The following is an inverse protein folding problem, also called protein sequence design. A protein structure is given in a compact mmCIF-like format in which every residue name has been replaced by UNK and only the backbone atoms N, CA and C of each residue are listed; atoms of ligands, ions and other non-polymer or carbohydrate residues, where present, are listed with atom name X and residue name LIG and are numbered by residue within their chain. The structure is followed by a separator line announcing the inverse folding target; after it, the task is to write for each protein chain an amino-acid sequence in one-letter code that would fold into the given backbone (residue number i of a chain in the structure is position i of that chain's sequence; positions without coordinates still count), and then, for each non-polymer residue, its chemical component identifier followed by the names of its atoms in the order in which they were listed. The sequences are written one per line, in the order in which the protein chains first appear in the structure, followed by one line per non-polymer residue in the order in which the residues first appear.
data_IF_570761151312
#
_entry.id   IF_570761151312
#
_cell.length_a   1.000
_cell.length_b   1.000
_cell.length_c   1.000
_cell.angle_alpha   90.00
_cell.angle_beta   90.00
_cell.angle_gamma   90.00
#
_symmetry.space_group_name_H-M   'P 1'
#
loop_
_entity.id
_entity.type
_entity.pdbx_description
1 polymer ?
#
# COMPACT_ATOMS: atom_id res chain seq x y z
N UNK A 1 -1.34 -32.79 44.34
CA UNK A 1 -0.21 -31.92 44.06
C UNK A 1 0.66 -31.85 43.38
N UNK A 2 1.46 -30.72 42.60
CA UNK A 2 2.70 -30.99 41.62
C UNK A 2 4.17 -31.09 43.25
N UNK A 3 4.70 -31.62 42.91
CA UNK A 3 6.07 -31.98 43.68
C UNK A 3 7.77 -31.53 42.97
N UNK A 4 8.14 -30.48 43.55
CA UNK A 4 9.42 -30.79 42.70
C UNK A 4 10.69 -31.00 42.85
N UNK A 5 11.33 -31.70 41.80
CA UNK A 5 12.64 -32.67 41.88
C UNK A 5 13.47 -31.04 41.10
N UNK A 6 14.38 -30.84 41.93
CA UNK A 6 15.57 -30.20 41.47
C UNK A 6 17.08 -31.02 40.97
N UNK A 7 18.14 -30.47 40.15
CA UNK A 7 18.84 -31.31 39.64
C UNK A 7 18.34 -31.98 38.28
N UNK A 8 17.90 -31.52 37.47
CA UNK A 8 16.93 -31.73 35.74
C UNK A 8 16.17 -30.60 35.54
N UNK A 9 15.73 -30.16 34.23
CA UNK A 9 15.58 -29.31 33.70
C UNK A 9 15.74 -28.09 33.62
N UNK A 10 14.74 -27.04 32.69
CA UNK A 10 15.50 -25.30 32.86
C UNK A 10 15.37 -25.01 34.28
N UNK A 11 16.39 -24.19 34.09
CA UNK A 11 16.67 -23.69 35.26
C UNK A 11 16.89 -24.47 36.78
N UNK A 12 17.23 -25.66 36.49
CA UNK A 12 17.49 -27.24 37.49
C UNK A 12 16.69 -27.08 38.08
N UNK A 13 15.49 -27.34 37.66
CA UNK A 13 13.98 -27.97 38.30
C UNK A 13 13.07 -28.57 37.94
N UNK A 14 12.40 -29.50 37.54
CA UNK A 14 10.73 -29.97 37.32
C UNK A 14 10.04 -30.36 37.98
N UNK A 15 8.73 -30.65 37.79
CA UNK A 15 7.71 -30.63 38.22
C UNK A 15 6.74 -31.93 38.00
N UNK A 16 6.47 -32.69 39.50
CA UNK A 16 5.60 -33.86 38.68
C UNK A 16 4.34 -34.06 39.61
N UNK A 17 3.25 -34.54 39.17
CA UNK A 17 1.73 -34.67 40.15
C UNK A 17 1.79 -36.03 40.70
N UNK A 18 1.78 -36.61 41.90
CA UNK A 18 1.20 -37.69 42.56
C UNK A 18 -0.13 -38.47 41.46
N UNK A 19 0.14 -39.72 41.46
CA UNK A 19 -0.73 -40.99 40.56
C UNK A 19 -1.96 -40.61 41.68
N UNK A 20 -3.51 -40.83 41.15
CA UNK A 20 -3.32 -40.79 39.47
C UNK A 20 -3.56 -39.61 39.06
N UNK A 21 -3.20 -39.47 37.98
CA UNK A 21 -3.33 -38.31 36.78
C UNK A 21 -4.55 -38.25 35.92
N UNK A 22 -5.39 -37.89 37.15
CA UNK A 22 -6.72 -37.96 36.91
C UNK A 22 -7.44 -36.71 36.76
N UNK A 23 -6.72 -35.48 36.47
CA UNK A 23 -6.93 -34.10 36.27
C UNK A 23 -7.25 -33.30 37.84
N UNK A 24 -6.51 -33.73 38.82
CA UNK A 24 -7.59 -33.40 39.94
C UNK A 24 -6.38 -32.23 40.34
N UNK A 25 -5.12 -31.63 39.75
CA UNK A 25 -4.02 -31.04 40.06
C UNK A 25 -3.63 -30.05 38.46
N UNK A 26 -3.27 -28.93 38.56
CA UNK A 26 -2.78 -28.18 38.09
C UNK A 26 -0.98 -27.22 38.14
N UNK A 27 -0.41 -27.46 37.62
CA UNK A 27 0.90 -27.01 37.47
C UNK A 27 0.19 -25.34 36.64
N UNK A 28 0.56 -24.00 36.95
CA UNK A 28 0.55 -22.94 36.10
C UNK A 28 1.63 -21.61 35.91
N UNK A 29 1.99 -21.06 34.95
CA UNK A 29 2.85 -20.02 34.96
C UNK A 29 1.91 -18.49 34.20
N UNK A 30 2.23 -18.13 34.64
CA UNK A 30 1.92 -15.96 34.17
C UNK A 30 2.72 -15.54 34.25
N UNK A 31 2.23 -14.39 33.20
CA UNK A 31 3.31 -13.35 32.44
C UNK A 31 2.29 -12.44 32.55
N UNK A 32 3.40 -10.99 32.83
CA UNK A 32 2.51 -10.01 32.68
C UNK A 32 3.06 -9.25 31.19
N UNK A 33 2.19 -9.56 30.18
CA UNK A 33 2.23 -9.43 28.67
C UNK A 33 1.72 -8.04 28.59
N UNK A 34 1.85 -7.08 27.51
CA UNK A 34 0.78 -6.22 27.01
C UNK A 34 0.22 -7.10 25.74
N UNK A 35 -0.89 -6.50 25.45
CA UNK A 35 -1.95 -6.92 24.37
C UNK A 35 -0.94 -7.62 23.06
N UNK A 36 -1.20 -8.72 22.62
CA UNK A 36 -0.67 -8.89 21.56
C UNK A 36 -0.62 -10.52 21.21
N UNK A 37 -0.21 -10.70 20.29
CA UNK A 37 -0.07 -12.61 19.52
C UNK A 37 1.35 -13.18 20.31
N UNK A 38 1.33 -14.31 21.11
CA UNK A 38 2.24 -15.00 21.26
C UNK A 38 2.63 -16.26 21.04
N UNK A 39 3.55 -16.62 20.27
CA UNK A 39 4.33 -17.66 19.93
C UNK A 39 4.57 -18.57 21.70
N UNK A 40 3.63 -19.73 21.47
CA UNK A 40 4.13 -20.44 23.29
C UNK A 40 4.87 -21.73 22.97
N UNK A 41 6.10 -21.69 23.49
CA UNK A 41 6.66 -23.04 23.75
C UNK A 41 6.77 -23.73 25.09
N UNK A 42 7.44 -24.90 24.72
CA UNK A 42 7.69 -25.88 26.20
C UNK A 42 8.80 -26.54 25.67
N UNK A 43 8.97 -26.59 27.06
CA UNK A 43 10.28 -27.46 27.30
C UNK A 43 10.02 -28.78 28.44
N UNK A 44 10.87 -29.79 28.81
CA UNK A 44 10.89 -30.69 29.87
C UNK A 44 12.00 -31.62 29.41
N UNK A 45 12.40 -32.20 30.23
CA UNK A 45 13.76 -33.34 30.76
C UNK A 45 13.61 -34.48 29.90
N UNK A 46 13.86 -33.99 28.33
CA UNK A 46 14.02 -35.82 27.68
C UNK A 46 12.66 -36.17 27.57
N UNK A 47 12.59 -36.77 26.40
CA UNK A 47 11.49 -37.96 26.18
C UNK A 47 11.57 -38.92 26.93
N UNK A 48 10.88 -39.50 27.64
CA UNK A 48 10.77 -41.02 28.37
C UNK A 48 9.30 -41.60 27.72
N UNK A 49 9.26 -42.83 27.59
CA UNK A 49 8.55 -43.73 27.44
C UNK A 49 7.08 -43.97 28.25
N UNK A 50 7.73 -43.69 29.58
CA UNK A 50 6.36 -43.14 30.67
C UNK A 50 5.91 -42.05 30.96
N UNK A 51 6.21 -41.07 30.25
CA UNK A 51 5.61 -39.66 30.04
C UNK A 51 4.47 -39.75 29.33
N UNK A 52 3.74 -38.82 29.47
CA UNK A 52 2.25 -38.33 28.91
C UNK A 52 2.45 -38.00 27.71
N UNK A 53 1.63 -38.86 26.77
CA UNK A 53 1.83 -38.83 25.75
C UNK A 53 0.63 -37.41 24.94
N UNK A 54 -0.57 -37.13 25.55
CA UNK A 54 -1.76 -36.50 25.34
C UNK A 54 -2.06 -35.17 26.79
N UNK A 55 -0.87 -34.67 26.87
CA UNK A 55 -0.73 -33.37 28.53
C UNK A 55 -1.26 -32.65 27.81
N UNK A 56 -2.79 -32.13 29.06
CA UNK A 56 -3.14 -30.92 28.62
C UNK A 56 -2.89 -29.60 28.65
N UNK A 57 -2.41 -29.11 27.82
CA UNK A 57 -2.54 -27.11 28.12
C UNK A 57 -3.48 -26.65 28.12
N UNK A 58 -4.11 -25.62 29.05
CA UNK A 58 -5.02 -24.50 28.82
C UNK A 58 -4.05 -23.40 28.89
N UNK A 59 -4.86 -22.05 28.20
CA UNK A 59 -4.09 -20.70 27.69
C UNK A 59 -5.63 -20.05 27.99
N UNK A 60 -5.47 -18.94 29.30
CA UNK A 60 -6.27 -17.66 29.49
C UNK A 60 -5.55 -16.34 29.53
N UNK A 61 -6.56 -15.49 29.10
CA UNK A 61 -6.84 -13.93 28.95
C UNK A 61 -7.17 -12.95 29.81
N UNK A 62 -6.49 -12.47 30.54
CA UNK A 62 -7.35 -12.03 31.80
C UNK A 62 -8.24 -12.79 32.74
N UNK A 63 -7.95 -14.04 32.71
CA UNK A 63 -8.60 -15.51 33.36
C UNK A 63 -9.65 -15.81 32.50
N UNK A 64 -9.88 -15.43 31.44
CA UNK A 64 -10.99 -15.55 30.04
C UNK A 64 -10.17 -16.94 29.27
N UNK A 65 -10.89 -18.61 29.66
CA UNK A 65 -10.26 -19.61 28.53
C UNK A 65 -10.20 -18.89 27.20
N UNK A 66 -8.67 -19.16 26.46
CA UNK A 66 -8.84 -18.41 25.25
C UNK A 66 -8.15 -19.59 23.76
N UNK A 67 -8.04 -21.10 24.64
CA UNK A 67 -7.24 -21.99 23.86
C UNK A 67 -6.71 -23.25 24.12
N UNK A 68 -6.07 -24.39 23.83
CA UNK A 68 -5.69 -24.63 24.66
C UNK A 68 -5.04 -26.12 23.48
N UNK A 69 -3.65 -26.67 23.80
CA UNK A 69 -3.10 -27.72 23.36
C UNK A 69 -2.66 -28.81 24.08
N UNK A 70 -2.19 -30.13 23.59
CA UNK A 70 -1.25 -30.97 23.79
C UNK A 70 -0.09 -31.18 23.35
N UNK A 71 0.67 -31.82 24.70
CA UNK A 71 2.00 -32.08 24.34
C UNK A 71 2.56 -33.89 24.84
N UNK A 72 2.92 -34.42 23.57
CA UNK A 72 3.24 -35.55 23.73
C UNK A 72 4.60 -35.88 24.21
N UNK A 73 4.92 -35.97 25.82
CA UNK A 73 6.61 -35.51 26.50
C UNK A 73 6.94 -37.18 26.27
N UNK A 74 6.50 -38.04 25.58
CA UNK A 74 7.29 -39.27 25.43
C UNK A 74 8.14 -38.86 23.96
N UNK A 75 8.31 -37.98 23.53
CA UNK A 75 9.34 -37.08 22.46
C UNK A 75 10.18 -35.85 23.38
N UNK A 76 11.66 -36.08 23.02
CA UNK A 76 11.98 -35.13 23.68
C UNK A 76 11.76 -33.62 22.50
N UNK A 77 11.75 -32.57 23.44
CA UNK A 77 11.31 -31.14 22.58
C UNK A 77 12.65 -30.91 21.44
N UNK A 78 11.97 -30.49 19.98
CA UNK A 78 12.61 -30.63 19.13
C UNK A 78 12.89 -29.87 18.14
N UNK A 79 11.70 -28.53 18.14
CA UNK A 79 11.32 -27.35 17.29
C UNK A 79 12.50 -26.54 17.14
N UNK A 80 12.81 -25.95 18.55
CA UNK A 80 13.86 -24.86 18.24
C UNK A 80 14.86 -25.14 19.63
N UNK A 81 16.26 -24.48 19.55
CA UNK A 81 16.99 -23.91 20.70
C UNK A 81 17.13 -22.91 20.80
N UNK A 82 17.26 -22.40 22.20
CA UNK A 82 17.21 -20.65 22.93
C UNK A 82 17.69 -21.13 24.36
N UNK A 83 18.68 -20.48 24.70
CA UNK A 83 19.63 -20.68 25.78
C UNK A 83 20.33 -21.96 26.15
N UNK A 84 20.40 -22.78 25.07
CA UNK A 84 20.96 -23.94 24.87
C UNK A 84 20.08 -25.06 25.30
N UNK A 85 18.53 -24.65 25.42
CA UNK A 85 17.58 -25.30 25.66
C UNK A 85 16.71 -25.72 24.88
N UNK A 86 16.68 -27.16 24.51
CA UNK A 86 15.46 -27.57 23.16
C UNK A 86 14.00 -26.90 23.56
N UNK A 87 13.14 -26.70 22.63
CA UNK A 87 11.75 -26.02 22.87
C UNK A 87 11.08 -26.79 21.68
N UNK A 88 10.04 -26.91 22.13
CA UNK A 88 8.76 -27.16 21.68
C UNK A 88 7.40 -26.11 21.22
N UNK A 89 7.27 -26.09 19.97
CA UNK A 89 6.06 -24.85 19.78
C UNK A 89 4.43 -25.56 20.44
N UNK A 90 3.72 -24.93 20.94
CA UNK A 90 2.77 -25.47 20.92
C UNK A 90 1.44 -24.96 20.63
N UNK A 91 1.40 -23.68 20.10
CA UNK A 91 0.80 -22.85 19.43
C UNK A 91 1.16 -21.26 19.53
N UNK A 92 0.44 -20.42 18.89
CA UNK A 92 -0.24 -19.02 18.91
C UNK A 92 -0.94 -18.36 18.92
N UNK A 93 -1.25 -17.56 20.32
CA UNK A 93 -2.06 -17.31 20.82
C UNK A 93 -2.52 -15.56 21.10
N UNK A 94 -3.59 -14.93 21.05
CA UNK A 94 -3.33 -13.78 20.94
C UNK A 94 -4.23 -13.17 22.40
N UNK A 95 -3.31 -12.19 23.45
CA UNK A 95 -3.79 -12.28 24.83
C UNK A 95 -3.65 -10.65 24.97
N UNK A 96 -5.04 -9.72 25.53
CA UNK A 96 -5.46 -8.60 25.48
C UNK A 96 -5.16 -7.94 26.96
N UNK A 97 -4.91 -8.75 27.70
CA UNK A 97 -4.83 -8.85 29.48
C UNK A 97 -3.25 -9.52 30.32
N UNK A 98 -3.27 -10.49 30.98
CA UNK A 98 -2.28 -10.95 31.49
C UNK A 98 -2.39 -12.53 30.89
N UNK A 99 -1.43 -13.04 30.38
CA UNK A 99 -1.38 -14.40 30.03
C UNK A 99 -1.10 -15.39 31.13
N UNK A 100 -2.04 -16.52 31.29
CA UNK A 100 -1.68 -17.50 32.19
C UNK A 100 -1.66 -18.75 30.93
N UNK A 101 -1.09 -20.07 31.48
CA UNK A 101 -1.02 -21.04 30.95
C UNK A 101 -0.93 -22.12 32.39
N UNK A 102 -2.21 -23.00 31.91
CA UNK A 102 -2.41 -24.33 32.96
C UNK A 102 -2.10 -25.69 32.11
N UNK A 103 -1.43 -26.05 33.06
CA UNK A 103 -0.77 -27.62 32.44
C UNK A 103 -1.48 -28.95 33.52
N UNK A 104 -2.46 -29.45 33.04
CA UNK A 104 -3.55 -30.31 34.09
C UNK A 104 -2.99 -31.88 34.18
N UNK A 105 -2.55 -32.45 35.50
CA UNK A 105 -2.44 -34.03 35.20
C UNK A 105 -3.22 -34.79 34.63
N UNK A 106 -4.25 -34.81 34.02
CA UNK A 106 -4.89 -35.77 33.22
C UNK A 106 -4.37 -36.16 31.58
N UNK A 107 -3.34 -37.34 31.95
CA UNK A 107 -2.55 -37.73 30.85
C UNK A 107 -2.83 -39.11 31.52
N UNK A 108 -2.11 -40.05 29.93
CA UNK A 108 -2.32 -40.95 29.78
C UNK A 108 -1.21 -41.72 30.32
N UNK A 109 0.12 -40.92 30.73
CA UNK A 109 1.30 -41.50 31.39
C UNK A 109 1.59 -39.94 32.09
N UNK A 110 2.97 -40.54 33.08
CA UNK A 110 3.69 -39.10 33.90
C UNK A 110 3.66 -37.87 33.36
N UNK A 111 2.77 -36.44 33.70
CA UNK A 111 3.32 -35.19 33.08
C UNK A 111 4.36 -34.88 34.05
N UNK A 112 4.84 -33.90 33.11
CA UNK A 112 6.27 -33.19 33.60
C UNK A 112 5.81 -31.97 33.41
N UNK A 113 6.21 -30.91 33.90
CA UNK A 113 6.46 -29.82 34.31
C UNK A 113 7.50 -29.02 34.69
N UNK A 114 7.98 -28.11 33.45
CA UNK A 114 9.19 -27.30 33.91
C UNK A 114 9.60 -25.89 33.48
N UNK A 115 9.07 -25.81 32.22
CA UNK A 115 9.24 -24.15 31.67
C UNK A 115 8.85 -23.98 30.23
N UNK A 116 7.87 -22.68 29.95
CA UNK A 116 7.85 -22.40 29.27
C UNK A 116 8.02 -21.18 28.89
N UNK A 117 8.64 -20.85 27.23
CA UNK A 117 8.85 -19.73 26.58
C UNK A 117 7.65 -18.81 26.26
N UNK A 118 7.45 -17.83 26.33
CA UNK A 118 6.32 -17.08 25.50
C UNK A 118 7.34 -15.85 24.70
N UNK A 119 6.94 -15.81 23.21
CA UNK A 119 7.58 -14.61 22.27
C UNK A 119 6.51 -13.62 21.80
N UNK A 120 6.67 -12.33 21.75
CA UNK A 120 5.65 -11.98 20.98
C UNK A 120 6.20 -12.22 19.10
N UNK A 121 4.94 -12.51 18.86
CA UNK A 121 5.26 -12.54 17.33
C UNK A 121 4.60 -11.15 16.78
N UNK A 122 5.87 -10.35 16.45
CA UNK A 122 5.95 -9.21 16.01
C UNK A 122 5.34 -9.97 14.60
N UNK A 123 3.89 -9.28 14.02
CA UNK A 123 3.80 -9.01 12.30
C UNK A 123 4.81 -8.28 12.31
N UNK A 124 5.13 -8.45 10.74
CA UNK A 124 6.16 -8.11 10.08
C UNK A 124 5.61 -7.01 9.45
N UNK A 125 4.23 -5.98 10.00
CA UNK A 125 3.46 -5.40 9.34
C UNK A 125 3.61 -4.11 9.88
N UNK A 126 4.50 -3.40 9.83
CA UNK A 126 5.19 -1.82 10.11
C UNK A 126 3.80 -1.32 9.42
N UNK A 127 3.11 -0.26 10.40
CA UNK A 127 1.20 0.68 10.02
C UNK A 127 2.47 0.91 8.89
N UNK A 128 0.85 1.17 7.97
CA UNK A 128 1.39 1.91 6.57
C UNK A 128 0.99 3.18 6.25
N UNK A 129 1.61 4.42 6.38
CA UNK A 129 0.94 5.82 6.42
C UNK A 129 1.08 5.92 4.67
N UNK A 130 -0.51 6.36 3.93
CA UNK A 130 -0.29 6.73 2.48
C UNK A 130 0.02 7.93 2.32
N UNK A 131 0.82 8.76 1.70
CA UNK A 131 0.94 10.11 1.10
C UNK A 131 -0.45 10.35 0.70
N UNK A 132 -0.96 12.11 1.69
CA UNK A 132 -1.79 12.79 1.20
C UNK A 132 -1.78 13.48 0.56
N UNK A 133 -2.73 13.32 -1.23
CA UNK A 133 -2.03 13.94 -2.27
C UNK A 133 -3.03 15.22 -2.66
N UNK A 134 -4.05 14.87 -2.12
CA UNK A 134 -5.54 15.47 -2.49
C UNK A 134 -5.77 17.21 -1.73
N UNK A 135 -5.07 17.28 -0.68
CA UNK A 135 -5.85 18.57 -0.33
C UNK A 135 -5.81 19.82 -0.86
N UNK A 136 -6.85 20.52 -1.20
CA UNK A 136 -7.37 22.25 -1.43
C UNK A 136 -7.78 22.99 -0.78
N UNK A 137 -7.63 24.12 -0.53
CA UNK A 137 -7.76 25.68 -0.38
C UNK A 137 -7.95 26.30 -1.07
N UNK A 138 -8.64 27.58 -1.29
CA UNK A 138 -8.70 28.73 -2.45
C UNK A 138 -7.22 29.85 -1.29
N UNK A 139 -6.69 30.27 -2.33
CA UNK A 139 -5.89 30.91 -1.62
C UNK A 139 -6.42 32.10 -0.74
N UNK A 140 -5.24 32.75 0.44
CA UNK A 140 -5.84 33.12 1.71
C UNK A 140 -7.44 32.33 2.39
N UNK A 141 -7.47 31.68 2.33
CA UNK A 141 -8.92 30.88 2.90
C UNK A 141 -8.09 29.44 3.78
N UNK A 142 -8.74 29.24 5.22
CA UNK A 142 -8.76 28.14 5.80
C UNK A 142 -8.86 26.93 5.34
N UNK A 143 -7.97 25.87 5.02
CA UNK A 143 -8.15 24.65 4.85
C UNK A 143 -8.78 23.84 6.09
N UNK A 144 -10.15 23.08 6.08
CA UNK A 144 -10.20 22.37 7.51
C UNK A 144 -10.73 21.24 7.83
N UNK A 145 -9.53 19.86 8.07
CA UNK A 145 -9.96 18.70 8.24
C UNK A 145 -10.36 18.30 9.36
N UNK A 146 -11.92 17.70 9.07
CA UNK A 146 -12.64 17.07 10.41
C UNK A 146 -12.07 15.44 10.16
N UNK A 147 -11.86 15.32 11.77
CA UNK A 147 -11.19 14.37 11.89
C UNK A 147 -12.25 13.14 11.51
N UNK A 148 -13.44 12.99 12.12
CA UNK A 148 -14.83 12.06 11.19
C UNK A 148 -15.41 12.32 9.98
N UNK A 149 -14.63 13.67 9.12
CA UNK A 149 -14.77 13.75 7.55
C UNK A 149 -14.38 12.68 6.74
N UNK A 150 -15.22 12.35 5.75
CA UNK A 150 -14.42 10.85 4.24
C UNK A 150 -13.58 10.83 3.96
N UNK A 151 -12.53 12.77 4.18
CA UNK A 151 -11.48 13.22 3.47
C UNK A 151 -10.30 13.42 4.87
N UNK A 152 -10.25 12.69 5.93
CA UNK A 152 -9.42 12.85 7.34
C UNK A 152 -8.34 12.45 6.72
N UNK A 153 -6.95 13.01 7.71
CA UNK A 153 -6.05 12.40 6.92
C UNK A 153 -5.33 10.95 7.62
N UNK A 154 -6.08 10.23 8.67
CA UNK A 154 -5.85 8.96 8.31
C UNK A 154 -6.24 7.90 7.63
N UNK A 155 -7.06 8.95 6.24
CA UNK A 155 -8.36 7.66 5.28
C UNK A 155 -8.10 6.60 4.59
N UNK A 156 -6.39 6.65 4.51
CA UNK A 156 -5.61 6.00 3.47
C UNK A 156 -4.65 5.04 4.40
N UNK A 157 -4.72 5.23 5.68
CA UNK A 157 -3.43 4.63 6.67
C UNK A 157 -4.33 3.03 7.22
N UNK A 158 -3.19 2.89 7.44
CA UNK A 158 -3.48 0.76 7.61
C UNK A 158 -2.57 0.43 8.90
N UNK A 159 -3.36 0.14 9.80
CA UNK A 159 -2.72 -0.26 11.05
C UNK A 159 -2.75 -2.32 10.78
N UNK A 160 -2.21 -3.39 11.57
CA UNK A 160 -2.39 -4.52 11.10
C UNK A 160 -3.61 -4.79 12.23
N UNK A 161 -3.92 -4.63 13.16
CA UNK A 161 -4.47 -4.53 14.41
C UNK A 161 -6.00 -3.66 14.04
N UNK A 162 -6.20 -2.81 12.63
CA UNK A 162 -7.08 -1.74 11.91
C UNK A 162 -7.16 -0.46 13.48
N UNK A 163 -6.23 -0.36 14.29
CA UNK A 163 -6.13 0.99 14.85
C UNK A 163 -5.10 1.73 14.92
N UNK A 164 -5.03 2.88 14.65
CA UNK A 164 -4.08 3.69 14.69
C UNK A 164 -4.09 4.41 15.94
N UNK A 165 -3.36 4.83 16.94
CA UNK A 165 -3.10 5.48 17.97
C UNK A 165 -3.04 7.21 18.31
N UNK A 166 -2.26 7.28 17.34
CA UNK A 166 -2.22 8.92 17.05
C UNK A 166 -1.16 9.05 15.43
N UNK A 167 -1.56 10.21 14.88
CA UNK A 167 -0.64 10.84 14.10
C UNK A 167 0.27 11.83 14.92
N UNK A 168 1.22 12.31 13.98
CA UNK A 168 2.36 13.29 14.71
C UNK A 168 2.92 13.95 14.10
N UNK A 169 3.05 15.30 13.46
CA UNK A 169 3.54 15.82 12.94
C UNK A 169 5.30 16.04 13.06
N UNK A 170 6.04 15.72 12.06
CA UNK A 170 7.05 15.70 12.08
C UNK A 170 8.18 17.07 11.47
N UNK A 171 7.69 17.46 10.39
CA UNK A 171 8.05 19.03 10.05
C UNK A 171 6.77 19.35 9.47
N UNK A 172 6.97 21.18 9.53
CA UNK A 172 6.02 21.68 9.34
C UNK A 172 5.88 22.58 8.09
N UNK A 173 4.67 22.51 7.24
CA UNK A 173 4.80 23.79 6.22
C UNK A 173 5.85 24.48 6.08
N UNK A 174 6.48 25.22 4.80
CA UNK A 174 6.86 26.21 4.25
C UNK A 174 6.46 27.22 4.32
N UNK A 175 5.39 27.41 3.58
CA UNK A 175 4.74 28.24 3.59
C UNK A 175 3.18 28.68 3.80
N UNK A 176 2.93 27.88 4.74
CA UNK A 176 1.30 28.32 5.54
C UNK A 176 1.65 27.77 7.25
N UNK A 177 0.74 27.56 8.03
CA UNK A 177 0.90 26.90 9.36
C UNK A 177 -0.25 25.89 9.68
N UNK A 178 0.18 24.65 10.61
CA UNK A 178 -0.75 24.32 11.14
C UNK A 178 -1.71 24.48 12.36
N UNK A 179 -2.85 24.08 12.40
CA UNK A 179 -3.52 25.02 13.60
C UNK A 179 -4.21 23.37 14.20
N UNK A 180 -4.82 23.08 15.53
CA UNK A 180 -5.77 22.45 15.52
C UNK A 180 -5.41 21.19 15.39
N UNK A 181 -4.39 20.37 15.28
CA UNK A 181 -4.02 19.16 15.37
C UNK A 181 -4.20 18.02 16.35
N UNK A 182 -5.30 17.20 15.73
CA UNK A 182 -5.87 16.50 16.69
C UNK A 182 -5.19 14.89 17.28
N UNK A 183 -4.35 14.81 16.25
CA UNK A 183 -3.94 13.61 16.30
C UNK A 183 -4.66 12.81 15.98
N UNK A 184 -5.76 12.66 15.47
CA UNK A 184 -6.79 11.78 14.93
C UNK A 184 -7.36 11.31 13.52
N UNK A 185 -6.88 12.85 13.08
CA UNK A 185 -6.57 12.82 11.37
C UNK A 185 -7.69 14.15 11.11
N UNK A 186 -7.57 15.36 12.24
CA UNK A 186 -8.50 16.22 12.30
C UNK A 186 -7.06 18.05 12.27
N UNK A 187 -7.07 18.38 11.16
CA UNK A 187 -6.25 19.60 11.40
C UNK A 187 -6.75 20.19 10.48
N UNK A 188 -6.17 22.16 11.05
CA UNK A 188 -6.49 23.35 10.17
C UNK A 188 -5.29 23.38 9.43
N UNK A 189 -5.11 23.76 8.15
CA UNK A 189 -3.68 24.45 7.36
C UNK A 189 -4.43 25.85 7.04
N UNK A 190 -3.44 27.11 7.84
CA UNK A 190 -3.73 28.40 7.21
C UNK A 190 -2.50 28.66 6.23
N UNK A 191 -2.66 28.92 5.02
CA UNK A 191 -1.75 29.26 4.07
C UNK A 191 -1.28 30.71 4.81
N UNK A 192 -0.14 31.07 4.56
CA UNK A 192 0.38 32.56 4.68
C UNK A 192 0.38 33.44 3.80
N UNK A 193 -0.48 34.65 3.99
CA UNK A 193 -0.85 35.58 3.05
C UNK A 193 -0.14 35.80 1.86
N UNK A 194 -1.10 35.79 0.97
CA UNK A 194 -0.52 35.60 -0.69
C UNK A 194 0.28 34.52 -1.40
N UNK A 195 0.34 33.30 -0.70
CA UNK A 195 0.99 32.20 -1.35
C UNK A 195 -0.17 31.49 -2.10
N UNK A 196 0.50 31.23 -3.34
CA UNK A 196 -0.16 30.53 -4.16
C UNK A 196 0.79 29.70 -4.55
N UNK A 197 0.69 27.94 -4.18
CA UNK A 197 1.48 27.17 -4.59
C UNK A 197 1.14 26.00 -3.89
N UNK A 198 1.95 24.45 -4.00
CA UNK A 198 1.88 23.53 -3.35
C UNK A 198 2.86 24.07 -2.09
N UNK A 199 2.25 23.04 -0.72
CA UNK A 199 3.08 23.11 0.39
C UNK A 199 2.77 21.53 1.15
N UNK A 200 4.00 21.40 1.48
CA UNK A 200 3.87 20.22 2.23
C UNK A 200 4.71 20.15 3.56
N UNK A 201 3.99 18.90 3.96
CA UNK A 201 4.44 18.69 5.58
C UNK A 201 4.25 17.21 5.47
N UNK A 202 4.92 16.86 6.99
CA UNK A 202 4.96 15.22 7.04
C UNK A 202 4.39 14.86 7.92
N UNK A 203 4.14 13.92 8.28
CA UNK A 203 3.67 12.89 9.77
C UNK A 203 3.56 11.87 10.11
N UNK A 204 3.91 11.29 11.15
CA UNK A 204 3.66 9.96 11.29
C UNK A 204 2.77 9.23 12.02
N UNK A 205 2.56 8.08 11.80
CA UNK A 205 1.58 7.32 12.74
C UNK A 205 1.82 6.39 13.88
N UNK A 206 1.38 5.82 14.78
CA UNK A 206 2.49 4.97 15.57
C UNK A 206 0.87 4.13 15.79
N UNK A 207 1.18 2.87 15.59
CA UNK A 207 0.17 1.41 15.78
C UNK A 207 0.23 1.01 17.36
N UNK A 208 -0.65 0.43 17.82
CA UNK A 208 -0.96 -0.11 19.19
C UNK A 208 0.49 -0.85 19.89
N UNK A 209 1.16 -1.61 19.19
CA UNK A 209 2.11 -2.22 19.29
C UNK A 209 3.89 -1.08 19.47
N UNK A 210 3.36 0.24 19.14
CA UNK A 210 5.03 0.69 19.27
C UNK A 210 5.36 1.50 18.06
N UNK A 211 5.13 0.56 16.77
CA UNK A 211 5.55 0.60 15.46
C UNK A 211 5.30 2.28 14.74
N UNK A 212 5.64 2.41 14.00
CA UNK A 212 6.03 4.15 13.59
C UNK A 212 6.40 3.61 12.02
N UNK A 213 5.09 4.97 11.09
CA UNK A 213 5.34 5.06 9.74
C UNK A 213 4.88 6.62 9.30
N UNK A 214 6.00 6.64 8.21
CA UNK A 214 5.70 8.11 8.11
C UNK A 214 5.75 8.74 6.41
N UNK A 215 4.44 9.88 6.59
CA UNK A 215 3.67 10.17 5.33
C UNK A 215 3.60 11.64 4.97
N UNK A 216 3.46 11.93 3.48
CA UNK A 216 3.87 13.16 2.94
C UNK A 216 2.40 13.83 3.10
N UNK A 217 1.71 15.31 3.39
CA UNK A 217 0.86 15.50 3.53
C UNK A 217 0.95 16.75 2.07
N UNK A 218 0.27 16.75 1.13
CA UNK A 218 0.38 17.47 0.09
C UNK A 218 -0.76 18.61 0.20
N UNK A 219 -1.07 20.18 0.31
CA UNK A 219 -1.74 20.84 -0.21
C UNK A 219 -1.48 21.80 -0.80
N UNK A 220 -2.56 22.13 -2.28
CA UNK A 220 -2.39 23.31 -2.71
C UNK A 220 -3.53 23.94 -2.59
N UNK A 221 -2.78 25.27 -2.51
CA UNK A 221 -3.51 26.56 -2.50
C UNK A 221 -3.74 27.51 -3.42
N UNK A 222 -5.15 27.73 -3.90
CA UNK A 222 -5.35 29.01 -4.58
C UNK A 222 -5.86 28.17 -6.18
N UNK A 223 -5.28 27.36 -6.20
CA UNK A 223 -5.50 26.12 -7.46
C UNK A 223 -5.48 24.76 -7.17
N UNK A 224 -6.31 23.81 -7.63
CA UNK A 224 -6.17 22.68 -7.24
C UNK A 224 -5.54 21.90 -7.72
N UNK A 225 -5.07 21.01 -7.04
CA UNK A 225 -4.41 19.35 -7.41
C UNK A 225 -5.27 18.55 -8.78
N UNK A 226 -5.45 18.56 -9.90
CA UNK A 226 -6.20 17.69 -10.60
C UNK A 226 -5.71 16.39 -9.88
N UNK A 227 -6.71 15.55 -9.77
CA UNK A 227 -6.04 14.19 -8.92
C UNK A 227 -5.55 13.50 -10.28
N UNK A 228 -4.26 12.54 -9.84
CA UNK A 228 -3.93 11.51 -10.39
C UNK A 228 -4.43 10.64 -9.95
N UNK A 229 -5.70 10.29 -10.70
CA UNK A 229 -6.73 9.26 -10.77
C UNK A 229 -6.24 8.04 -11.69
N UNK A 230 -5.30 6.98 -10.33
CA UNK A 230 -5.12 5.76 -11.09
C UNK A 230 -6.20 5.42 -11.70
N UNK A 231 -6.36 4.24 -12.33
CA UNK A 231 -7.49 4.31 -13.90
C UNK A 231 -7.89 2.90 -12.49
N UNK A 232 -8.14 2.84 -11.74
CA UNK A 232 -8.33 1.38 -10.69
C UNK A 232 -9.82 1.13 -9.91
N UNK A 233 -10.22 2.14 -10.15
CA UNK A 233 -11.60 2.88 -8.95
C UNK A 233 -12.69 2.01 -10.17
N UNK A 234 -13.17 0.74 -11.31
CA UNK A 234 -14.19 0.43 -11.92
C UNK A 234 -14.27 -1.40 -11.50
N UNK A 235 -14.09 -1.79 -10.85
CA UNK A 235 -15.10 -2.99 -10.38
C UNK A 235 -16.26 -3.03 -10.12
N UNK A 236 -16.87 -2.97 -11.54
CA UNK A 236 -18.66 -3.24 -11.10
C UNK A 236 -19.06 -5.07 -11.74
N UNK A 237 -19.47 -5.43 -10.66
CA UNK A 237 -19.84 -7.31 -10.86
C UNK A 237 -21.41 -6.72 -11.62
N UNK A 238 -20.99 -7.27 -12.69
CA UNK A 238 -22.07 -7.54 -13.79
C UNK A 238 -22.07 -8.92 -14.51
N UNK A 239 -23.17 -9.85 -14.09
CA UNK A 239 -23.09 -11.01 -14.83
C UNK A 239 -23.20 -10.84 -16.02
N UNK A 240 -22.52 -11.47 -17.09
CA UNK A 240 -23.08 -11.53 -18.52
C UNK A 240 -23.90 -12.56 -18.70
N UNK A 241 -24.99 -11.99 -19.26
CA UNK A 241 -25.47 -13.17 -20.45
C UNK A 241 -24.63 -13.43 -21.46
N UNK A 242 -24.00 -14.37 -22.40
CA UNK A 242 -23.09 -14.41 -23.76
C UNK A 242 -24.11 -14.14 -24.86
N UNK A 243 -23.66 -13.30 -25.51
CA UNK A 243 -22.99 -13.55 -27.19
C UNK A 243 -23.30 -11.87 -27.38
N UNK A 244 -22.09 -11.48 -27.79
CA UNK A 244 -22.01 -11.90 -29.53
C UNK A 244 -19.56 -11.40 -29.59
N UNK A 245 -19.19 -12.54 -30.40
CA UNK A 245 -18.00 -11.95 -31.07
C UNK A 245 -18.68 -12.39 -32.67
N UNK A 246 -17.97 -11.40 -33.16
CA UNK A 246 -17.99 -11.58 -34.68
C UNK A 246 -16.84 -10.31 -35.10
N UNK A 247 -15.91 -11.35 -35.69
CA UNK A 247 -14.67 -10.43 -36.18
C UNK A 247 -15.05 -9.99 -37.79
N UNK A 248 -14.38 -8.89 -37.85
CA UNK A 248 -13.83 -8.52 -39.31
C UNK A 248 -12.53 -7.28 -39.05
N UNK A 249 -11.53 -7.65 -39.32
CA UNK A 249 -10.45 -7.26 -39.36
C UNK A 249 -10.38 -6.27 -40.46
N UNK A 250 -10.32 -5.37 -41.05
CA UNK A 250 -9.92 -4.87 -42.17
C UNK A 250 -8.72 -4.08 -42.15
N UNK A 251 -7.78 -4.87 -42.75
CA UNK A 251 -6.49 -4.29 -43.22
C UNK A 251 -6.27 -2.72 -43.89
N UNK A 252 -5.51 -2.19 -43.14
CA UNK A 252 -5.04 -0.51 -44.12
C UNK A 252 -3.82 -1.31 -45.23
N UNK A 253 -4.00 -0.76 -46.45
CA UNK A 253 -2.98 -0.44 -47.16
C UNK A 253 -2.73 0.70 -47.41
N UNK A 254 -1.13 1.39 -47.16
CA UNK A 254 -0.96 2.25 -47.61
C UNK A 254 -1.45 3.44 -47.76
N UNK A 255 -0.96 4.94 -47.39
CA UNK A 255 -0.34 5.95 -47.61
C UNK A 255 -1.30 7.36 -47.53
N UNK A 256 -0.51 7.91 -47.07
CA UNK A 256 -0.46 9.96 -47.09
C UNK A 256 -2.09 10.39 -46.94
N UNK A 257 -1.01 12.04 -45.83
CA UNK A 257 -2.01 13.18 -45.93
C UNK A 257 -3.22 13.16 -44.95
N UNK A 258 -3.22 14.00 -43.94
CA UNK A 258 -4.28 14.57 -42.99
C UNK A 258 -4.96 14.03 -41.82
N UNK A 259 -3.83 14.05 -41.08
CA UNK A 259 -5.04 13.56 -39.79
C UNK A 259 -6.15 14.70 -39.64
N UNK A 260 -7.10 14.44 -40.28
CA UNK A 260 -8.90 15.07 -40.37
C UNK A 260 -9.07 14.48 -38.46
N UNK A 261 -9.70 15.67 -38.07
CA UNK A 261 -10.62 15.82 -36.75
C UNK A 261 -11.62 15.03 -36.88
N UNK A 262 -12.45 13.82 -36.61
CA UNK A 262 -13.37 12.89 -36.56
C UNK A 262 -14.10 13.11 -35.28
N UNK A 263 -15.07 13.65 -35.45
CA UNK A 263 -15.93 13.06 -33.99
C UNK A 263 -16.55 11.94 -34.47
N UNK A 264 -15.95 10.67 -33.55
CA UNK A 264 -16.50 9.47 -33.44
C UNK A 264 -17.90 9.35 -32.79
N UNK A 265 -19.05 8.78 -33.67
CA UNK A 265 -20.26 8.54 -33.48
C UNK A 265 -20.10 7.11 -32.21
N UNK A 266 -20.29 7.49 -30.96
CA UNK A 266 -20.52 6.66 -30.12
C UNK A 266 -21.78 5.80 -29.78
N UNK A 267 -21.79 4.83 -30.32
CA UNK A 267 -22.56 3.56 -30.14
C UNK A 267 -23.70 3.41 -29.50
N UNK A 268 -25.06 3.56 -29.27
CA UNK A 268 -26.08 3.48 -28.42
C UNK A 268 -25.87 1.99 -27.69
N UNK A 269 -25.14 2.20 -26.41
CA UNK A 269 -24.25 1.47 -25.32
C UNK A 269 -23.41 2.07 -24.60
N UNK A 270 -22.63 2.83 -25.12
CA UNK A 270 -22.02 3.67 -24.57
C UNK A 270 -22.49 3.87 -22.89
N UNK A 271 -22.09 3.53 -21.74
CA UNK A 271 -22.29 4.07 -20.37
C UNK A 271 -21.79 5.52 -20.17
N UNK A 272 -23.04 6.47 -20.50
CA UNK A 272 -22.25 7.89 -19.89
C UNK A 272 -22.09 7.64 -18.17
N UNK A 273 -21.13 8.40 -18.14
CA UNK A 273 -20.97 8.65 -16.31
C UNK A 273 -22.62 9.30 -15.79
N UNK A 274 -22.78 10.03 -14.64
CA UNK A 274 -23.56 10.76 -14.56
C UNK A 274 -23.28 12.22 -15.07
N UNK A 275 -22.11 12.61 -15.31
CA UNK A 275 -21.11 14.08 -15.26
C UNK A 275 -21.00 14.35 -17.19
N UNK A 276 -21.55 13.03 -17.75
CA UNK A 276 -21.54 13.40 -19.54
C UNK A 276 -20.02 13.91 -20.10
N UNK A 277 -18.95 12.81 -19.27
CA UNK A 277 -17.25 12.88 -19.73
C UNK A 277 -17.20 11.47 -20.84
N UNK A 278 -16.71 11.46 -22.09
CA UNK A 278 -16.02 10.44 -22.80
C UNK A 278 -15.01 10.10 -22.26
N UNK A 279 -14.78 9.26 -21.44
CA UNK A 279 -13.18 8.64 -21.02
C UNK A 279 -13.31 7.09 -21.48
N UNK A 280 -12.35 7.40 -22.73
CA UNK A 280 -11.71 6.45 -23.13
C UNK A 280 -9.84 6.70 -24.03
N UNK A 281 -9.51 5.63 -23.08
CA UNK A 281 -8.18 5.13 -23.85
C UNK A 281 -7.62 3.82 -23.20
N UNK A 282 -8.60 2.26 -24.12
CA UNK A 282 -8.79 1.40 -23.25
C UNK A 282 -7.45 0.41 -23.31
N UNK A 283 -7.59 -0.49 -22.85
CA UNK A 283 -6.28 -1.97 -22.58
C UNK A 283 -7.16 -2.75 -22.41
N UNK A 284 -7.82 -3.95 -23.11
CA UNK A 284 -7.99 -4.91 -22.62
C UNK A 284 -6.76 -5.84 -21.05
N UNK A 285 -7.51 -5.74 -20.01
CA UNK A 285 -7.02 -6.72 -19.34
C UNK A 285 -7.57 -8.00 -19.14
N UNK A 286 -6.95 -9.21 -19.08
CA UNK A 286 -7.14 -10.44 -18.59
C UNK A 286 -6.05 -10.79 -17.22
N UNK A 287 -7.21 -11.42 -16.32
CA UNK A 287 -6.31 -12.39 -15.15
C UNK A 287 -6.96 -13.37 -15.13
N UNK A 288 -5.76 -14.25 -14.77
CA UNK A 288 -5.87 -15.44 -14.33
C UNK A 288 -5.35 -15.72 -13.36
N UNK A 289 -5.98 -16.76 -12.61
CA UNK A 289 -5.45 -17.50 -10.96
C UNK A 289 -4.34 -18.16 -10.67
N UNK A 290 -3.33 -18.08 -10.27
CA UNK A 290 -2.28 -18.86 -10.55
C UNK A 290 -2.05 -19.61 -9.18
N UNK A 291 -2.41 -18.93 -8.45
CA UNK A 291 -2.50 -19.26 -6.81
C UNK A 291 -3.35 -18.50 -5.71
N UNK A 292 -3.46 -19.24 -4.31
CA UNK A 292 -4.05 -17.89 -3.01
C UNK A 292 -3.55 -17.13 -3.49
N UNK A 293 -3.71 -15.63 -3.56
CA UNK A 293 -3.02 -14.30 -3.35
C UNK A 293 -2.20 -13.80 -4.59
N UNK A 294 -1.99 -14.73 -5.57
CA UNK A 294 -1.52 -14.42 -6.94
C UNK A 294 -2.09 -14.30 -8.11
N UNK A 295 -2.26 -14.09 -9.18
CA UNK A 295 -2.87 -13.68 -10.23
C UNK A 295 -2.11 -13.23 -11.21
N UNK A 296 -2.46 -14.18 -12.49
CA UNK A 296 -1.63 -13.23 -13.51
C UNK A 296 -1.93 -12.24 -14.27
N UNK A 297 -1.54 -11.30 -14.77
CA UNK A 297 -2.27 -10.14 -15.54
C UNK A 297 -1.71 -9.72 -16.72
N UNK A 298 -2.24 -9.54 -17.33
CA UNK A 298 -1.87 -9.08 -19.09
C UNK A 298 -2.56 -7.86 -19.17
N UNK A 299 -1.91 -6.57 -19.67
CA UNK A 299 -2.45 -5.42 -19.51
C UNK A 299 -2.00 -4.62 -20.92
N UNK A 300 -2.89 -4.41 -22.02
CA UNK A 300 -2.28 -4.11 -22.98
C UNK A 300 -2.16 -2.15 -23.22
N UNK A 301 -2.39 -1.70 -22.13
CA UNK A 301 -1.75 -0.21 -21.64
C UNK A 301 -0.52 -0.24 -21.31
N UNK A 302 0.44 -1.53 -20.42
CA UNK A 302 1.38 -1.38 -19.90
C UNK A 302 2.23 -0.84 -20.89
N UNK A 303 2.08 -0.52 -22.17
CA UNK A 303 2.95 -0.09 -23.16
C UNK A 303 3.50 1.39 -22.79
N UNK A 304 4.87 1.02 -23.46
CA UNK A 304 6.04 1.89 -22.62
C UNK A 304 6.23 3.23 -23.53
N UNK A 305 5.03 3.84 -23.79
CA UNK A 305 4.04 4.81 -24.17
C UNK A 305 3.47 5.82 -23.27
N UNK A 306 3.71 6.08 -22.15
CA UNK A 306 2.94 6.77 -21.25
C UNK A 306 2.65 8.68 -22.10
N UNK A 307 1.29 8.99 -21.83
CA UNK A 307 0.98 10.18 -21.63
C UNK A 307 1.70 11.42 -20.51
N UNK A 308 2.05 12.38 -20.97
CA UNK A 308 2.85 13.55 -20.16
C UNK A 308 2.10 14.48 -20.24
N UNK A 309 1.40 14.77 -19.51
CA UNK A 309 0.51 16.26 -19.52
C UNK A 309 0.75 16.97 -17.96
N UNK A 310 1.24 18.35 -18.37
CA UNK A 310 1.35 19.65 -18.05
C UNK A 310 0.62 20.40 -17.71
N UNK A 311 0.14 21.04 -16.40
CA UNK A 311 -0.59 22.19 -16.26
C UNK A 311 -0.11 23.53 -15.67
N UNK A 312 -0.46 24.61 -17.15
CA UNK A 312 0.06 26.05 -16.60
C UNK A 312 -0.95 26.29 -16.72
N UNK A 313 -0.91 28.23 -16.79
CA UNK A 313 -2.50 29.10 -16.88
C UNK A 313 -1.93 30.46 -17.74
N UNK A 314 -2.61 30.68 -18.02
CA UNK A 314 -2.33 31.95 -18.78
C UNK A 314 -2.15 33.29 -17.87
N UNK A 315 -1.58 34.07 -17.98
CA UNK A 315 -1.35 35.35 -17.04
C UNK A 315 -2.75 35.65 -16.92
N UNK A 316 -3.53 36.33 -15.66
CA UNK A 316 -4.52 37.08 -16.07
C UNK A 316 -4.00 38.20 -16.79
N UNK A 317 -5.22 38.51 -17.41
CA UNK A 317 -5.14 40.14 -18.18
C UNK A 317 -3.95 40.02 -19.34
N UNK A 318 -3.51 39.33 -19.17
CA UNK A 318 -2.63 38.81 -20.59
C UNK A 318 -3.09 38.94 -22.24
N UNK A 319 -2.56 39.28 -23.10
CA UNK A 319 -2.89 39.27 -24.72
C UNK A 319 -2.94 37.37 -24.87
N UNK A 320 -4.22 37.22 -25.37
CA UNK A 320 -4.01 35.82 -25.93
C UNK A 320 -3.06 35.18 -26.83
N UNK A 321 -2.61 33.81 -26.75
CA UNK A 321 -1.70 33.75 -27.42
C UNK A 321 -1.87 33.01 -28.71
N UNK A 322 -1.72 33.59 -29.80
CA UNK A 322 -2.11 32.90 -31.20
C UNK A 322 -1.94 31.80 -31.86
N UNK A 323 -0.99 31.47 -31.20
CA UNK A 323 -0.13 29.96 -31.35
C UNK A 323 0.44 29.13 -29.84
N UNK A 324 0.30 27.89 -30.10
CA UNK A 324 0.56 27.19 -28.78
C UNK A 324 1.30 26.09 -29.39
N UNK A 325 2.55 26.03 -29.05
CA UNK A 325 2.90 24.35 -29.72
C UNK A 325 3.91 24.40 -28.24
N UNK A 326 4.12 22.75 -28.20
CA UNK A 326 4.69 22.02 -27.02
C UNK A 326 5.65 20.80 -27.74
N UNK A 327 6.40 21.06 -27.00
CA UNK A 327 7.75 19.95 -27.56
C UNK A 327 8.09 18.71 -26.44
N UNK A 328 7.77 17.78 -26.07
CA UNK A 328 8.22 16.46 -25.42
C UNK A 328 9.28 16.30 -25.50
N UNK A 329 10.50 16.41 -24.82
CA UNK A 329 12.19 16.09 -24.89
C UNK A 329 12.21 14.48 -23.59
N UNK A 330 11.73 13.14 -23.97
CA UNK A 330 12.03 12.24 -23.16
C UNK A 330 13.41 11.69 -23.44
N UNK A 331 13.72 11.12 -22.16
CA UNK A 331 15.40 10.40 -21.74
C UNK A 331 16.49 11.07 -22.98
N UNK A 332 16.32 12.45 -23.42
CA UNK A 332 17.53 13.09 -23.83
C UNK A 332 16.83 13.32 -25.49
N UNK A 333 15.68 12.88 -26.15
CA UNK A 333 15.50 12.48 -27.16
C UNK A 333 14.14 13.16 -27.34
N UNK A 334 14.33 14.47 -28.26
CA UNK A 334 13.14 15.40 -28.82
C UNK A 334 12.36 15.11 -29.51
N UNK A 335 11.15 15.36 -29.21
CA UNK A 335 10.01 14.52 -30.11
C UNK A 335 9.71 16.02 -31.13
N UNK A 336 8.95 15.54 -31.83
CA UNK A 336 8.41 16.52 -32.97
C UNK A 336 7.42 17.61 -32.37
N UNK A 337 7.56 18.79 -32.80
CA UNK A 337 6.27 19.72 -31.81
C UNK A 337 5.04 20.00 -32.09
N UNK A 338 4.23 19.70 -31.84
CA UNK A 338 2.47 19.89 -31.72
C UNK A 338 1.77 20.76 -31.25
N UNK A 339 1.28 21.58 -31.87
CA UNK A 339 0.38 22.51 -32.32
C UNK A 339 -1.12 22.29 -31.36
N UNK A 340 -1.65 22.85 -30.39
CA UNK A 340 -2.57 23.28 -30.04
C UNK A 340 -3.82 24.52 -30.44
N UNK A 341 -5.12 24.17 -30.25
CA UNK A 341 -6.03 25.59 -30.17
C UNK A 341 -5.71 26.44 -29.85
N UNK A 342 -6.03 27.87 -30.04
CA UNK A 342 -6.14 28.55 -29.40
C UNK A 342 -7.62 29.35 -29.14
N UNK A 343 -8.82 28.97 -30.14
CA UNK A 343 -9.69 29.27 -29.75
C UNK A 343 -10.63 29.13 -29.00
N UNK A 344 -11.06 30.31 -28.67
CA UNK A 344 -12.22 29.71 -27.27
C UNK A 344 -11.18 30.42 -26.27
N UNK A 345 -9.80 30.33 -26.00
CA UNK A 345 -9.09 30.43 -24.75
C UNK A 345 -9.67 31.96 -24.23
N UNK A 346 -9.78 31.99 -23.11
CA UNK A 346 -9.87 33.71 -22.49
C UNK A 346 -8.96 33.81 -20.87
N UNK A 347 -8.49 34.90 -20.96
CA UNK A 347 -7.48 35.38 -19.65
C UNK A 347 -7.34 34.62 -18.82
N UNK A 348 -6.36 34.34 -18.06
CA UNK A 348 -6.70 33.38 -16.41
C UNK A 348 -6.99 31.98 -17.03
N UNK A 349 -7.19 31.50 -17.95
CA UNK A 349 -7.80 30.38 -18.09
C UNK A 349 -6.85 29.29 -17.46
N UNK A 350 -6.67 27.76 -16.75
CA UNK A 350 -6.09 26.73 -16.83
C UNK A 350 -5.92 26.44 -17.73
N UNK A 351 -5.01 25.47 -18.39
CA UNK A 351 -4.20 24.90 -19.36
C UNK A 351 -3.75 23.25 -18.72
N UNK A 352 -4.30 22.47 -19.54
CA UNK A 352 -3.45 21.02 -19.35
C UNK A 352 -3.28 20.49 -20.60
N UNK A 353 -2.19 20.53 -21.20
CA UNK A 353 -1.31 20.17 -22.23
C UNK A 353 -0.89 18.56 -22.14
N UNK A 354 -0.86 17.95 -23.14
CA UNK A 354 -0.44 16.12 -23.05
C UNK A 354 0.20 15.61 -24.32
N UNK A 355 1.60 15.03 -24.19
CA UNK A 355 1.94 14.75 -25.04
C UNK A 355 2.47 13.00 -25.11
N UNK A 356 2.45 12.12 -25.80
CA UNK A 356 2.78 10.87 -25.52
C UNK A 356 4.58 11.02 -25.90
N UNK A 357 5.29 10.04 -24.71
CA UNK A 357 6.36 9.99 -24.92
C UNK A 357 6.42 8.51 -25.37
N UNK A 358 7.73 8.17 -26.33
CA UNK A 358 7.82 6.61 -26.70
C UNK A 358 9.15 6.27 -25.80
N UNK A 359 9.13 5.40 -25.00
CA UNK A 359 9.99 4.69 -24.26
C UNK A 359 9.46 3.02 -25.00
N UNK A 360 9.38 2.61 -25.99
CA UNK A 360 9.33 1.29 -26.43
C UNK A 360 10.42 0.50 -26.06
N UNK A 361 11.52 1.13 -26.59
CA UNK A 361 12.94 0.82 -26.41
C UNK A 361 13.49 1.11 -25.11
N UNK A 362 12.70 1.66 -23.97
CA UNK A 362 13.31 1.50 -23.03
C UNK A 362 13.23 0.26 -22.09
N UNK A 363 13.98 0.21 -21.15
CA UNK A 363 13.95 -0.81 -19.93
C UNK A 363 12.77 -0.22 -18.78
N UNK A 364 12.36 -0.85 -18.05
CA UNK A 364 11.32 -0.58 -16.79
C UNK A 364 12.51 0.11 -16.00
N UNK A 365 11.71 1.23 -15.62
CA UNK A 365 12.70 2.55 -14.59
C UNK A 365 11.89 3.72 -14.80
N UNK A 366 12.86 4.77 -14.32
CA UNK A 366 12.44 6.33 -14.74
C UNK A 366 13.35 6.45 -15.78
N UNK A 367 12.57 7.91 -16.13
CA UNK A 367 13.37 8.17 -17.59
C UNK A 367 13.15 10.08 -17.01
N UNK A 368 13.73 10.94 -17.66
CA UNK A 368 13.78 12.26 -17.24
C UNK A 368 13.05 12.52 -18.56
N UNK A 369 12.23 13.44 -18.41
CA UNK A 369 11.68 14.27 -19.20
C UNK A 369 11.29 15.86 -19.18
N UNK A 370 11.50 16.62 -20.72
CA UNK A 370 11.50 17.75 -20.90
C UNK A 370 10.17 18.38 -21.64
N UNK A 371 9.57 18.99 -21.18
CA UNK A 371 8.40 19.51 -21.71
C UNK A 371 8.07 21.41 -21.88
N UNK A 372 8.19 21.68 -23.32
CA UNK A 372 8.49 22.82 -23.41
C UNK A 372 6.88 23.06 -23.91
N UNK A 373 6.68 24.33 -24.00
CA UNK A 373 5.40 25.16 -24.08
C UNK A 373 5.89 25.96 -24.75
N UNK A 374 5.15 26.67 -26.16
CA UNK A 374 6.26 27.72 -26.65
C UNK A 374 4.75 28.25 -27.08
N UNK A 375 4.57 29.27 -26.99
CA UNK A 375 3.30 30.31 -27.13
C UNK A 375 3.61 31.50 -27.63
N UNK A 376 2.80 31.79 -28.75
CA UNK A 376 2.80 33.49 -29.74
C UNK A 376 2.13 34.25 -28.91
N UNK A 377 2.31 35.36 -28.59
CA UNK A 377 1.84 36.21 -28.00
C UNK A 377 2.41 37.71 -28.96
N UNK A 378 1.28 38.51 -29.01
CA UNK A 378 1.71 39.50 -30.06
C UNK A 378 2.78 39.43 -30.77
N UNK A 379 2.90 38.21 -31.68
CA UNK A 379 4.04 38.17 -32.12
C UNK A 379 5.12 37.59 -31.39
N UNK A 380 5.27 37.86 -30.74
CA UNK A 380 6.68 37.04 -29.51
C UNK A 380 6.57 35.64 -29.10
N UNK A 381 7.72 34.71 -29.63
CA UNK A 381 7.31 33.58 -28.77
C UNK A 381 7.96 33.70 -27.20
N UNK A 382 7.07 32.92 -26.70
CA UNK A 382 7.69 32.47 -25.26
C UNK A 382 7.52 31.43 -24.90
N UNK A 383 8.37 31.11 -24.19
CA UNK A 383 8.56 29.30 -24.17
C UNK A 383 8.87 29.25 -22.80
N UNK A 384 8.45 28.46 -22.31
CA UNK A 384 7.85 28.00 -20.68
C UNK A 384 8.32 26.36 -20.78
N UNK A 385 9.93 25.82 -19.75
CA UNK A 385 9.87 24.27 -19.74
C UNK A 385 9.51 23.70 -18.02
N UNK A 386 8.90 22.54 -18.68
CA UNK A 386 8.25 22.00 -17.24
C UNK A 386 9.71 20.28 -17.03
N UNK A 387 10.17 20.17 -16.54
CA UNK A 387 10.96 19.44 -15.98
C UNK A 387 10.87 18.11 -14.73
N UNK A 388 10.57 16.98 -15.28
CA UNK A 388 10.15 16.14 -14.48
C UNK A 388 10.97 14.16 -14.65
N UNK A 389 10.67 13.33 -13.47
CA UNK A 389 11.09 11.93 -13.98
C UNK A 389 9.53 11.35 -14.44
N UNK A 390 9.34 10.39 -15.04
CA UNK A 390 8.23 9.76 -15.88
C UNK A 390 9.13 8.05 -15.76
N UNK A 391 8.16 7.15 -15.27
CA UNK A 391 8.55 5.69 -15.08
C UNK A 391 7.58 5.50 -16.32
N UNK A 392 8.59 4.59 -17.07
CA UNK A 392 8.49 3.45 -17.98
C UNK A 392 8.39 1.97 -17.59
N UNK A 393 7.15 1.56 -17.21
CA UNK A 393 6.64 0.12 -17.17
C UNK A 393 7.02 -0.85 -18.72
N UNK A 394 8.30 -1.37 -18.68
CA UNK A 394 7.74 -1.94 -20.36
C UNK A 394 8.08 -3.66 -19.73
N UNK A 395 6.93 -3.72 -20.60
CA UNK A 395 6.57 -5.97 -20.32
C UNK A 395 7.00 -6.61 -21.40
N UNK A 396 8.10 -6.02 -22.04
CA UNK A 396 8.28 -6.75 -23.90
C UNK A 396 8.59 -8.46 -23.32
N UNK A 397 9.31 -8.12 -22.53
CA UNK A 397 10.42 -9.52 -22.34
C UNK A 397 9.94 -9.61 -20.92
N UNK A 398 8.82 -9.65 -20.61
CA UNK A 398 8.43 -10.18 -19.22
C UNK A 398 8.68 -11.59 -19.06
N UNK A 399 8.97 -12.49 -18.43
CA UNK A 399 9.64 -13.74 -18.42
C UNK A 399 8.05 -14.33 -18.12
N UNK A 400 6.69 -14.06 -17.98
CA UNK A 400 5.24 -14.64 -18.23
C UNK A 400 4.46 -14.41 -19.54
N UNK A 401 5.73 -13.60 -20.45
CA UNK A 401 5.08 -13.45 -21.59
C UNK A 401 5.20 -11.76 -22.05
N UNK A 402 5.12 -11.32 -23.36
CA UNK A 402 5.09 -9.88 -23.70
C UNK A 402 3.68 -9.78 -22.75
N UNK A 403 3.79 -8.49 -22.26
CA UNK A 403 2.58 -7.69 -21.72
C UNK A 403 2.04 -8.39 -20.51
N UNK A 404 2.20 -9.51 -19.85
CA UNK A 404 2.34 -10.36 -18.73
C UNK A 404 2.71 -9.84 -17.76
N UNK A 405 2.26 -9.73 -16.79
CA UNK A 405 3.04 -9.38 -14.83
C UNK A 405 2.19 -10.36 -13.99
N UNK A 406 3.05 -10.52 -12.69
CA UNK A 406 2.22 -11.49 -11.80
C UNK A 406 1.98 -9.95 -10.59
N UNK A 407 0.47 -10.41 -10.38
CA UNK A 407 0.27 -9.16 -8.92
C UNK A 407 0.10 -9.94 -7.68
N UNK A 408 0.51 -9.10 -7.07
CA UNK A 408 0.58 -9.16 -5.60
C UNK A 408 2.02 -9.59 -5.03
N UNK A 409 2.97 -9.33 -6.69
CA UNK A 409 4.66 -9.01 -6.25
C UNK A 409 5.49 -7.46 -6.36
N UNK A 410 5.81 -7.06 -5.55
CA UNK A 410 6.04 -5.62 -5.70
C UNK A 410 7.52 -5.90 -6.07
N UNK A 411 8.20 -5.45 -7.70
CA UNK A 411 9.39 -5.41 -7.72
C UNK A 411 9.97 -4.53 -7.66
N UNK A 412 11.27 -4.22 -7.48
CA UNK A 412 12.54 -3.08 -7.34
C UNK A 412 13.76 -2.71 -8.27
N UNK A 413 13.26 -1.87 -8.55
CA UNK A 413 14.29 -1.90 -10.04
C UNK A 413 15.39 -0.55 -10.01
N UNK A 414 16.44 -0.98 -9.65
CA UNK A 414 17.84 -0.19 -9.36
C UNK A 414 18.45 0.77 -10.47
N UNK A 415 18.19 1.65 -9.60
CA UNK A 415 18.83 3.06 -10.48
C UNK A 415 19.76 3.55 -10.36
N UNK A 416 20.80 4.05 -11.06
CA UNK A 416 21.65 5.49 -10.68
C UNK A 416 21.37 6.54 -9.83
N UNK A 417 19.97 6.97 -10.41
CA UNK A 417 19.35 7.91 -9.50
C UNK A 417 18.38 7.92 -8.25
N UNK A 418 18.34 6.47 -7.96
CA UNK A 418 17.33 6.15 -6.81
C UNK A 418 16.91 4.74 -7.13
N UNK A 419 15.71 4.32 -6.80
CA UNK A 419 14.79 2.76 -6.78
C UNK A 419 13.26 2.58 -7.78
N UNK A 420 13.38 2.40 -8.65
CA UNK A 420 11.59 2.54 -8.83
C UNK A 420 11.39 0.92 -8.34
N UNK A 421 10.17 0.70 -7.71
CA UNK A 421 8.95 0.75 -7.06
C UNK A 421 7.90 0.10 -7.86
N UNK A 422 7.81 -1.06 -8.79
CA UNK A 422 6.62 -1.08 -9.27
C UNK A 422 5.66 -2.25 -8.61
N UNK A 423 4.97 -1.80 -8.17
CA UNK A 423 4.33 -2.69 -7.09
C UNK A 423 3.39 -3.92 -7.90
N UNK A 424 2.91 -4.83 -7.13
CA UNK A 424 2.49 -5.69 -7.60
C UNK A 424 1.08 -5.34 -8.20
N UNK A 425 0.92 -4.72 -9.60
CA UNK A 425 -0.15 -3.53 -9.59
C UNK A 425 -1.45 -4.95 -9.63
N UNK A 426 -2.15 -4.55 -8.78
CA UNK A 426 -3.39 -4.76 -8.84
C UNK A 426 -4.56 -4.39 -9.81
#
# INVERSE_FOLDING_TARGET
TWSDYGTVGYAGSIAYPAWPYSGGDTASWSFDVSPGTYRIAATWHGGHTTYGSNVPINIYDGGKYVGSAQLNQTISPNDFVSQNTWWENIGVFTVWDSLRIDMNDKADGLPIADAFRIERVSSEAVPIAGDDLDYYTNASTDLVVSPTGTNHLLKNDVAHDGLIKAAIVQTQPAHGTLLDFDGQGGFIYRPATGFVCVDTFSYQIQATNAEISSATVTVAVGTPLLPRKNLDANVVHVALPDAWHQTTLLEPANASAGLGVGYANIPSGSSMDTDGALAATGGLLLMEDVAQDASLVYRSNSLAKPIIAVDTQLAPGASLPTAISATLTFNGVAGTPHLFQTSGLIAGQPLRLALQADGSNLPTGMYPYTFDITLTVDGVLKTQSFTGLQAIVNRSTSEFGSGWGLDGLDRLYSQSTGALVVRGNG
#
